data_IF_820401291775
#
_entry.id   IF_820401291775
#
_cell.length_a   1.000
_cell.length_b   1.000
_cell.length_c   1.000
_cell.angle_alpha   90.00
_cell.angle_beta   90.00
_cell.angle_gamma   90.00
#
_symmetry.space_group_name_H-M   'P 1'
#
loop_
_entity.id
_entity.type
_entity.pdbx_description
1 polymer ?
#
# COMPACT_ATOMS: atom_id res chain seq x y z
N UNK A 1 2.79 -33.50 25.12
CA UNK A 1 1.47 -33.34 25.28
C UNK A 1 1.65 -31.85 25.28
N UNK A 2 1.76 -31.28 24.16
CA UNK A 2 1.42 -29.49 24.44
C UNK A 2 0.76 -28.96 23.09
N UNK A 3 -0.77 -29.19 23.95
CA UNK A 3 -1.79 -28.44 23.35
C UNK A 3 -2.02 -26.98 23.37
N UNK A 4 -1.57 -26.76 24.28
CA UNK A 4 -1.67 -25.06 24.86
C UNK A 4 -0.55 -24.18 23.84
N UNK A 5 0.41 -24.33 22.96
CA UNK A 5 0.86 -23.66 22.19
C UNK A 5 0.11 -23.45 20.98
N UNK A 6 -1.00 -24.65 20.20
CA UNK A 6 -1.49 -24.70 19.36
C UNK A 6 -2.93 -24.04 19.62
N UNK A 7 -3.57 -23.69 20.26
CA UNK A 7 -4.54 -22.45 20.48
C UNK A 7 -4.06 -21.21 20.41
N UNK A 8 -2.87 -21.16 20.56
CA UNK A 8 -2.17 -19.46 20.47
C UNK A 8 -2.02 -19.16 19.50
N UNK A 9 -1.58 -19.66 19.01
CA UNK A 9 -1.68 -19.82 17.25
C UNK A 9 -2.69 -19.58 16.50
N UNK A 10 -3.44 -20.67 16.57
CA UNK A 10 -4.52 -20.29 15.88
C UNK A 10 -5.72 -18.64 16.42
N UNK A 11 -5.56 -18.51 17.72
CA UNK A 11 -6.33 -17.65 18.31
C UNK A 11 -5.63 -16.41 17.45
N UNK A 12 -4.18 -16.12 17.81
CA UNK A 12 -3.64 -15.09 16.85
C UNK A 12 -4.13 -15.20 15.43
N UNK A 13 -3.92 -15.93 14.79
CA UNK A 13 -4.23 -16.48 13.21
C UNK A 13 -5.80 -15.73 13.22
N UNK A 14 -6.51 -16.21 14.29
CA UNK A 14 -8.04 -15.81 14.22
C UNK A 14 -8.38 -14.18 14.19
N UNK A 15 -7.47 -13.57 15.59
CA UNK A 15 -7.62 -12.22 15.74
C UNK A 15 -6.70 -11.51 14.38
N UNK A 16 -5.57 -12.00 13.97
CA UNK A 16 -4.98 -11.51 12.67
C UNK A 16 -6.00 -11.40 11.46
N UNK A 17 -6.65 -12.51 11.07
CA UNK A 17 -7.93 -12.59 9.95
C UNK A 17 -9.14 -11.73 10.32
N UNK A 18 -9.16 -12.00 11.82
CA UNK A 18 -10.57 -10.73 11.85
C UNK A 18 -10.25 -9.03 11.98
N UNK A 19 -8.46 -8.95 12.61
CA UNK A 19 -8.50 -7.09 11.89
C UNK A 19 -8.55 -6.96 10.68
N UNK A 20 -7.85 -7.96 9.92
CA UNK A 20 -7.84 -7.45 8.44
C UNK A 20 -9.51 -7.62 7.56
N UNK A 21 -10.31 -8.23 8.41
CA UNK A 21 -11.88 -8.22 8.32
C UNK A 21 -12.52 -7.05 8.71
N UNK A 22 -11.63 -6.33 9.59
CA UNK A 22 -12.40 -4.74 10.29
C UNK A 22 -11.83 -3.98 9.37
N UNK A 23 -10.45 -4.39 8.82
CA UNK A 23 -10.00 -3.36 7.66
C UNK A 23 -10.68 -2.97 6.56
N UNK A 24 -11.96 -4.14 5.99
CA UNK A 24 -12.63 -4.47 5.02
C UNK A 24 -14.08 -3.06 4.91
N UNK A 25 -13.78 -1.73 5.35
CA UNK A 25 -14.64 -1.06 4.57
C UNK A 25 -14.00 -0.16 3.66
N UNK A 26 -13.98 -0.61 2.51
CA UNK A 26 -14.06 -0.07 1.33
C UNK A 26 -12.14 0.77 1.52
N UNK A 27 -10.99 -0.13 1.33
CA UNK A 27 -9.71 -0.08 1.30
C UNK A 27 -9.27 1.21 0.06
N UNK A 28 -9.28 2.07 0.50
CA UNK A 28 -9.07 3.29 -0.37
C UNK A 28 -7.48 3.55 -0.31
N UNK A 29 -6.50 3.80 -1.66
CA UNK A 29 -5.31 4.14 -1.66
C UNK A 29 -5.30 5.43 -1.89
N UNK A 30 -4.30 6.29 -1.16
CA UNK A 30 -3.51 7.42 -1.56
C UNK A 30 -3.08 7.49 -2.64
N UNK A 31 -3.03 8.12 -3.62
CA UNK A 31 -1.53 7.85 -4.40
C UNK A 31 -0.74 9.78 -4.92
N UNK A 32 0.61 9.61 -4.51
CA UNK A 32 0.43 10.91 -4.39
C UNK A 32 2.12 10.81 -4.89
N UNK A 33 2.50 11.94 -4.68
CA UNK A 33 3.96 12.69 -5.59
C UNK A 33 3.50 12.25 -7.38
N UNK A 34 2.28 12.82 -7.74
CA UNK A 34 1.93 12.60 -8.96
C UNK A 34 2.58 14.14 -10.00
N UNK A 35 3.32 13.61 -11.46
CA UNK A 35 3.33 15.02 -12.00
C UNK A 35 2.35 15.59 -12.13
N UNK A 36 2.17 16.95 -12.04
CA UNK A 36 1.24 17.95 -12.94
C UNK A 36 0.67 17.55 -13.78
N UNK A 37 0.67 17.32 -14.60
CA UNK A 37 -0.07 16.96 -16.23
C UNK A 37 -0.42 15.05 -15.94
N UNK A 38 -0.46 14.52 -14.70
CA UNK A 38 -1.23 13.30 -14.59
C UNK A 38 -2.52 13.75 -14.41
N UNK A 39 -3.07 12.95 -15.56
CA UNK A 39 -5.08 12.57 -15.19
C UNK A 39 -5.59 11.74 -14.99
N UNK A 40 -6.74 12.13 -14.29
CA UNK A 40 -7.54 10.53 -13.79
C UNK A 40 -7.71 9.79 -15.12
N UNK A 41 -7.55 9.88 -16.12
CA UNK A 41 -7.56 8.75 -17.24
C UNK A 41 -6.42 7.86 -17.49
N UNK A 42 -4.98 8.39 -16.78
CA UNK A 42 -3.62 7.78 -16.72
C UNK A 42 -3.81 6.87 -15.64
N UNK A 43 -3.89 7.37 -14.14
CA UNK A 43 -4.26 6.81 -13.49
C UNK A 43 -5.25 5.52 -13.41
N UNK A 44 -6.60 5.38 -14.23
CA UNK A 44 -7.38 4.89 -14.38
C UNK A 44 -6.63 3.43 -15.32
N UNK A 45 -5.98 3.47 -16.22
CA UNK A 45 -5.21 2.48 -17.13
C UNK A 45 -4.19 1.79 -16.01
N UNK A 46 -3.81 2.69 -15.86
CA UNK A 46 -2.43 1.95 -14.69
C UNK A 46 -2.56 1.04 -13.84
N UNK A 47 -3.89 1.69 -13.28
CA UNK A 47 -4.69 1.02 -12.15
C UNK A 47 -5.43 -0.07 -12.08
N UNK A 48 -6.26 -0.26 -13.90
CA UNK A 48 -7.20 -0.94 -13.95
C UNK A 48 -5.78 -2.47 -14.52
N UNK A 49 -4.91 -2.36 -14.80
CA UNK A 49 -4.09 -3.48 -14.63
C UNK A 49 -3.57 -4.33 -13.29
N UNK A 50 -4.03 -4.07 -12.54
CA UNK A 50 -4.14 -4.83 -10.59
C UNK A 50 -5.42 -5.25 -11.09
N UNK A 51 -6.62 -4.29 -10.94
CA UNK A 51 -8.17 -4.62 -10.98
C UNK A 51 -8.99 -3.48 -11.39
N UNK A 52 -10.46 -4.30 -11.21
CA UNK A 52 -11.13 -3.00 -11.41
C UNK A 52 -11.11 -2.47 -10.41
N UNK A 53 -11.09 -0.80 -10.79
CA UNK A 53 -11.18 0.25 -10.20
C UNK A 53 -12.60 0.71 -9.95
N UNK A 54 -13.06 0.90 -8.92
CA UNK A 54 -14.39 1.63 -8.68
C UNK A 54 -14.46 3.02 -8.24
N UNK A 55 -13.56 3.27 -7.69
CA UNK A 55 -13.67 4.49 -7.76
C UNK A 55 -12.12 5.11 -7.83
N UNK A 56 -12.18 6.52 -8.30
CA UNK A 56 -11.39 7.05 -8.52
C UNK A 56 -11.32 8.79 -8.46
N UNK A 57 -10.74 9.32 -7.72
CA UNK A 57 -10.15 11.16 -7.84
C UNK A 57 -8.95 11.80 -7.77
N UNK A 58 -8.85 12.34 -8.62
CA UNK A 58 -7.71 13.24 -9.06
C UNK A 58 -8.07 14.85 -7.94
N UNK A 59 -7.38 14.62 -7.09
CA UNK A 59 -7.45 16.04 -6.21
C UNK A 59 -7.11 17.42 -7.17
N UNK A 60 -8.15 18.54 -7.50
CA UNK A 60 -7.51 19.34 -8.21
C UNK A 60 -7.67 20.76 -7.46
N UNK A 61 -7.25 21.65 -7.30
CA UNK A 61 -7.42 22.99 -6.69
C UNK A 61 -7.61 24.29 -8.39
N UNK A 62 -8.99 24.57 -8.23
CA UNK A 62 -9.54 25.47 -9.19
C UNK A 62 -8.97 24.93 -10.92
N UNK A 63 -8.70 24.06 -10.69
CA UNK A 63 -8.68 22.79 -12.19
C UNK A 63 -7.15 22.69 -12.28
N UNK A 64 -6.08 22.93 -10.97
CA UNK A 64 -5.00 22.55 -11.41
C UNK A 64 -4.59 21.31 -10.77
N UNK A 65 -3.64 20.49 -10.63
CA UNK A 65 -3.31 18.94 -10.11
C UNK A 65 -2.90 19.68 -8.73
N UNK A 66 -3.42 19.12 -7.52
CA UNK A 66 -2.71 19.08 -6.45
C UNK A 66 -1.83 17.58 -6.47
N UNK A 67 -1.76 16.89 -7.20
CA UNK A 67 -0.31 16.35 -7.54
C UNK A 67 -0.84 14.97 -6.46
N UNK A 68 -1.94 14.55 -6.21
CA UNK A 68 -2.51 13.70 -5.28
C UNK A 68 -4.12 13.09 -5.98
N UNK A 69 -4.18 11.74 -5.36
CA UNK A 69 -5.25 11.22 -5.69
C UNK A 69 -5.82 9.96 -4.40
N UNK A 70 -6.76 9.94 -5.08
CA UNK A 70 -7.52 8.46 -3.89
C UNK A 70 -8.05 7.66 -4.72
N UNK A 71 -8.01 6.15 -4.96
CA UNK A 71 -8.32 5.08 -5.66
C UNK A 71 -8.85 3.67 -4.57
N UNK A 72 -10.08 3.53 -5.24
CA UNK A 72 -10.26 2.02 -4.54
C UNK A 72 -11.10 1.36 -5.62
N UNK A 73 -10.66 -0.27 -5.15
CA UNK A 73 -11.37 -1.26 -6.45
C UNK A 73 -12.67 -1.59 -5.54
N UNK A 74 -12.91 -2.23 -6.76
CA UNK A 74 -14.61 -3.23 -6.58
C UNK A 74 -13.94 -4.18 -5.92
N UNK A 75 -14.88 -4.74 -4.70
CA UNK A 75 -14.83 -5.42 -3.90
C UNK A 75 -15.09 -7.33 -4.83
N UNK A 76 -13.70 -7.40 -5.40
CA UNK A 76 -14.07 -8.86 -5.64
C UNK A 76 -12.89 -9.13 -5.36
N UNK A 77 -12.45 -10.21 -4.67
CA UNK A 77 -11.63 -11.25 -4.40
C UNK A 77 -10.90 -11.48 -5.95
N UNK A 78 -10.50 -10.59 -6.51
CA UNK A 78 -9.17 -11.00 -7.45
C UNK A 78 -8.79 -12.30 -7.08
N UNK A 79 -9.27 -13.76 -6.57
CA UNK A 79 -8.39 -14.70 -6.78
C UNK A 79 -7.46 -15.19 -7.85
N UNK A 80 -7.36 -14.51 -9.11
CA UNK A 80 -6.73 -14.46 -10.18
C UNK A 80 -5.06 -14.38 -10.01
N UNK A 81 -4.43 -15.53 -9.58
CA UNK A 81 -3.35 -15.87 -10.02
C UNK A 81 -2.09 -15.16 -9.04
N UNK A 82 -2.47 -15.32 -7.98
CA UNK A 82 -0.93 -14.68 -6.86
C UNK A 82 -0.89 -16.82 -6.36
N UNK A 83 -1.70 -17.12 -6.57
CA UNK A 83 -1.44 -18.68 -5.69
C UNK A 83 -0.43 -19.43 -6.42
N UNK A 84 0.61 -18.85 -7.14
CA UNK A 84 1.83 -19.42 -8.36
C UNK A 84 2.79 -19.25 -7.63
N UNK A 85 3.19 -17.70 -6.76
CA UNK A 85 5.01 -17.83 -6.11
C UNK A 85 4.98 -17.79 -4.66
N UNK A 86 4.58 -18.78 -3.84
CA UNK A 86 4.79 -19.31 -3.03
C UNK A 86 5.35 -20.68 -2.94
N UNK A 87 6.50 -21.22 -3.89
CA UNK A 87 7.07 -22.12 -3.90
C UNK A 87 8.23 -22.42 -3.32
N UNK A 88 8.39 -22.10 -1.59
CA UNK A 88 9.01 -23.19 -0.80
C UNK A 88 8.71 -22.55 0.60
N UNK A 89 7.72 -23.28 1.00
CA UNK A 89 7.57 -24.09 2.47
C UNK A 89 6.25 -24.93 3.00
N UNK A 90 6.94 -26.09 3.23
CA UNK A 90 5.15 -26.34 3.74
C UNK A 90 4.82 -26.38 4.78
N UNK A 91 3.76 -25.26 4.69
CA UNK A 91 2.38 -25.00 5.47
C UNK A 91 1.70 -24.19 5.09
N UNK A 92 0.83 -24.58 4.11
CA UNK A 92 -0.71 -24.06 3.38
C UNK A 92 -1.25 -22.53 4.32
N UNK A 93 -0.47 -21.54 4.50
CA UNK A 93 -1.54 -20.07 4.84
C UNK A 93 -1.82 -19.63 3.51
N UNK A 94 -2.28 -19.78 2.59
CA UNK A 94 -3.08 -19.09 1.33
C UNK A 94 -3.63 -17.73 2.30
N UNK A 95 -2.37 -16.67 1.94
CA UNK A 95 -2.78 -14.96 2.63
C UNK A 95 -3.98 -15.02 1.42
N UNK A 96 -4.70 -14.54 1.17
CA UNK A 96 -5.82 -14.40 0.08
C UNK A 96 -5.28 -13.03 -0.17
N UNK A 97 -4.30 -12.14 -0.37
CA UNK A 97 -4.40 -10.70 -0.20
C UNK A 97 -5.19 -9.81 -0.97
N UNK A 98 -5.99 -8.69 -0.78
CA UNK A 98 -6.82 -8.12 -1.24
C UNK A 98 -6.48 -7.21 -2.39
N UNK A 99 -7.08 -6.86 -3.48
CA UNK A 99 -6.47 -6.22 -5.04
C UNK A 99 -5.89 -4.84 -4.34
N UNK A 100 -6.44 -3.73 -3.40
CA UNK A 100 -5.70 -2.49 -2.96
C UNK A 100 -4.14 -3.28 -2.51
N UNK A 101 -3.89 -3.85 -1.67
CA UNK A 101 -2.84 -4.46 -0.85
C UNK A 101 -1.93 -4.88 -2.03
N UNK A 102 -2.33 -5.81 -2.94
CA UNK A 102 -1.53 -5.87 -4.40
C UNK A 102 -1.19 -4.49 -5.05
N UNK A 103 -1.93 -3.54 -5.42
CA UNK A 103 -1.87 -2.65 -6.22
C UNK A 103 -0.89 -1.27 -5.68
N UNK A 104 -0.93 -1.76 -3.89
CA UNK A 104 0.23 -0.85 -2.96
C UNK A 104 1.81 -1.62 -3.40
N UNK A 105 1.84 -2.78 -3.35
CA UNK A 105 3.34 -4.06 -3.38
C UNK A 105 3.73 -3.73 -5.32
N UNK A 106 3.25 -3.30 -5.88
CA UNK A 106 3.13 -3.78 -7.62
C UNK A 106 3.57 -2.17 -7.88
N UNK A 107 2.56 -0.99 -7.36
CA UNK A 107 2.56 0.45 -8.17
C UNK A 107 3.42 1.29 -7.15
N UNK A 108 3.51 1.21 -5.70
CA UNK A 108 4.00 2.10 -5.34
C UNK A 108 5.70 2.16 -5.95
N UNK A 109 5.96 3.11 -5.93
CA UNK A 109 7.39 3.87 -6.62
C UNK A 109 7.34 3.91 -8.01
N UNK A 110 6.44 3.06 -8.64
CA UNK A 110 6.18 2.63 -10.36
C UNK A 110 6.20 4.09 -10.76
N UNK A 111 6.91 4.37 -12.01
CA UNK A 111 6.81 5.90 -12.75
C UNK A 111 5.62 6.49 -13.73
N UNK A 112 5.18 7.39 -13.72
CA UNK A 112 4.06 7.75 -14.52
C UNK A 112 4.27 8.86 -14.27
N UNK A 113 4.72 9.37 -15.98
CA UNK A 113 5.49 10.63 -16.65
C UNK A 113 6.58 10.78 -16.06
N UNK A 114 7.55 10.15 -15.95
CA UNK A 114 8.86 10.30 -15.23
C UNK A 114 8.73 10.64 -14.17
N UNK A 115 7.94 10.76 -13.34
CA UNK A 115 7.90 10.69 -11.48
C UNK A 115 7.45 9.53 -10.89
N UNK A 116 7.99 9.23 -9.77
CA UNK A 116 7.59 8.11 -9.26
C UNK A 116 6.30 8.00 -8.46
N UNK A 117 5.18 7.00 -8.57
CA UNK A 117 3.89 7.85 -7.55
C UNK A 117 4.00 7.05 -6.38
N UNK A 118 3.66 7.39 -5.36
CA UNK A 118 3.58 7.12 -3.79
C UNK A 118 2.19 6.86 -3.45
N UNK A 119 2.09 5.63 -3.20
CA UNK A 119 1.14 4.71 -2.88
C UNK A 119 0.89 4.27 -1.82
N UNK A 120 0.13 4.83 -0.95
CA UNK A 120 -0.26 4.55 0.75
C UNK A 120 -1.57 4.10 0.82
N UNK A 121 -1.92 3.22 1.98
CA UNK A 121 -3.28 3.38 2.81
C UNK A 121 -3.73 4.84 2.36
N UNK A 122 -5.17 4.71 2.04
CA UNK A 122 -5.81 5.83 2.67
C UNK A 122 -6.16 6.29 4.58
N UNK A 123 -5.07 6.96 5.02
CA UNK A 123 -5.46 7.62 6.06
C UNK A 123 -5.94 8.64 6.82
N UNK A 124 -7.61 9.01 6.84
CA UNK A 124 -8.17 10.00 6.87
C UNK A 124 -8.09 10.88 8.10
N UNK A 125 -7.46 10.08 9.24
CA UNK A 125 -7.23 10.55 10.44
C UNK A 125 -6.17 11.81 10.28
N UNK A 126 -6.75 13.21 9.61
CA UNK A 126 -5.20 13.92 9.16
C UNK A 126 -4.22 14.37 10.98
N UNK A 127 -4.54 13.72 12.08
CA UNK A 127 -3.75 13.78 13.40
C UNK A 127 -2.28 13.04 13.23
N UNK A 128 -2.29 12.38 12.99
CA UNK A 128 -1.46 11.40 12.53
C UNK A 128 -0.17 11.64 11.97
N UNK A 129 -0.86 13.00 10.31
CA UNK A 129 0.17 13.39 9.71
C UNK A 129 0.54 14.99 10.06
N UNK A 130 -0.10 15.70 11.37
CA UNK A 130 0.11 16.59 11.59
C UNK A 130 0.67 16.82 13.05
N UNK A 131 0.99 15.53 13.98
CA UNK A 131 1.50 15.26 15.17
C UNK A 131 3.30 15.42 15.13
N UNK A 132 3.45 15.29 13.84
CA UNK A 132 5.17 14.77 13.57
C UNK A 132 5.58 13.50 14.56
N UNK A 133 4.84 12.90 14.96
CA UNK A 133 5.01 11.75 15.90
C UNK A 133 4.85 10.59 14.79
N UNK A 134 6.14 10.17 15.00
CA UNK A 134 6.29 8.65 14.38
C UNK A 134 7.07 9.02 13.47
N UNK A 135 7.83 10.45 12.63
CA UNK A 135 8.32 10.94 11.53
C UNK A 135 10.13 10.97 11.57
N UNK A 136 10.85 10.25 11.14
CA UNK A 136 12.48 10.53 11.39
C UNK A 136 13.17 11.09 10.14
N UNK A 137 13.82 12.39 10.95
CA UNK A 137 14.76 13.24 9.62
C UNK A 137 15.94 12.49 9.62
N UNK A 138 16.19 11.79 8.79
CA UNK A 138 18.07 11.35 8.50
C UNK A 138 18.76 12.36 7.51
N UNK A 139 19.77 13.16 7.88
CA UNK A 139 20.48 14.19 7.56
C UNK A 139 21.95 13.40 7.09
N UNK A 140 22.60 13.88 6.23
CA UNK A 140 23.99 13.29 5.46
C UNK A 140 23.76 12.43 5.01
N UNK A 141 22.76 11.61 4.45
CA UNK A 141 22.99 10.43 3.43
C UNK A 141 23.71 10.61 2.01
N UNK A 142 24.34 9.68 1.72
CA UNK A 142 25.05 9.24 0.60
C UNK A 142 23.99 9.67 -0.72
N UNK A 143 24.74 10.82 -1.85
CA UNK A 143 23.53 10.67 -2.82
C UNK A 143 23.26 9.37 -3.35
N UNK A 144 24.36 8.66 -3.45
CA UNK A 144 23.79 7.29 -4.38
C UNK A 144 22.66 6.47 -3.67
N UNK A 145 22.62 6.61 -2.18
CA UNK A 145 21.50 5.82 -1.46
C UNK A 145 19.72 6.51 -2.16
N UNK A 146 19.10 5.54 -2.68
CA UNK A 146 17.25 5.29 -3.50
C UNK A 146 16.28 5.20 -2.25
N UNK A 147 15.03 5.72 -2.18
CA UNK A 147 14.07 5.35 -1.40
C UNK A 147 13.99 3.92 -0.84
N UNK A 148 14.21 3.33 -1.92
CA UNK A 148 14.07 1.74 -2.18
C UNK A 148 14.98 0.59 -0.67
N UNK A 149 16.17 1.31 -0.99
CA UNK A 149 17.43 0.83 -0.44
C UNK A 149 16.89 1.58 1.31
N UNK A 150 16.21 2.36 1.78
CA UNK A 150 16.05 3.16 3.08
C UNK A 150 14.93 2.69 3.26
N UNK A 151 14.12 2.09 2.49
CA UNK A 151 12.70 1.50 2.98
C UNK A 151 13.20 0.01 3.55
N UNK A 152 13.56 -0.49 2.86
CA UNK A 152 14.22 -2.01 3.18
C UNK A 152 14.75 -1.99 4.21
N UNK A 153 16.18 -0.74 4.29
CA UNK A 153 16.75 -0.83 5.63
C UNK A 153 15.86 -0.65 6.64
N UNK A 154 14.61 0.67 6.96
CA UNK A 154 14.25 1.02 8.04
C UNK A 154 12.06 -0.21 8.46
N UNK A 155 12.25 -0.93 7.28
CA UNK A 155 11.27 -1.67 7.82
C UNK A 155 11.78 -3.13 8.66
N UNK A 156 12.89 -3.30 8.52
CA UNK A 156 13.56 -4.04 9.89
C UNK A 156 13.09 -3.82 11.15
N UNK A 157 12.74 -2.35 11.58
CA UNK A 157 12.43 -1.78 12.83
C UNK A 157 11.10 -1.29 13.00
N UNK A 158 10.45 -1.59 12.49
CA UNK A 158 8.68 -1.64 12.03
C UNK A 158 7.85 -1.25 10.98
N UNK A 159 6.61 -1.17 11.31
CA UNK A 159 6.42 -0.87 9.54
C UNK A 159 6.31 0.43 9.34
N UNK A 160 7.02 0.37 8.02
CA UNK A 160 7.21 2.02 7.43
C UNK A 160 6.22 2.42 6.08
N UNK A 161 4.98 3.45 6.94
CA UNK A 161 4.77 3.82 6.39
C UNK A 161 4.19 4.93 5.27
N UNK A 162 6.17 5.41 5.15
CA UNK A 162 6.78 6.26 3.88
C UNK A 162 7.65 6.62 4.07
N UNK A 163 8.82 6.19 3.01
CA UNK A 163 10.07 6.76 3.28
C UNK A 163 10.28 7.64 1.89
N UNK A 164 11.01 8.82 1.68
CA UNK A 164 11.39 9.93 0.51
C UNK A 164 12.96 10.24 1.06
N UNK A 165 13.60 9.92 0.08
CA UNK A 165 15.03 10.87 -0.07
C UNK A 165 14.93 12.32 -1.01
#
# INVERSE_FOLDING_TARGET
MNILKHLDICAAISISVLQCASFQMAATLYVGDLHPDVTQSMLLEKFSSVGRVRNLRLCLNTGTSLQYGFISFQHQADVKKWSLYSFHTTEIIREVKLVPEHALELLNVDILLGQPMRIMWSQSDSSLRNSNEGNIFIKGLEKSLDSMAHYDTFSTFGNVLSCKV
#
